data_IF_854708987460
#
_entry.id   IF_854708987460
#
_cell.length_a   1.000
_cell.length_b   1.000
_cell.length_c   1.000
_cell.angle_alpha   90.00
_cell.angle_beta   90.00
_cell.angle_gamma   90.00
#
_symmetry.space_group_name_H-M   'P 1'
#
loop_
_entity.id
_entity.type
_entity.pdbx_description
1 polymer ?
#
# COMPACT_ATOMS: atom_id res chain seq x y z
N UNK A 1 17.81 19.15 17.15
CA UNK A 1 17.60 20.44 18.03
C UNK A 1 18.64 20.80 19.27
N UNK A 2 18.46 20.15 20.26
CA UNK A 2 19.20 20.26 21.46
C UNK A 2 20.49 20.19 21.13
N UNK A 3 21.06 19.22 20.53
CA UNK A 3 22.48 19.50 20.26
C UNK A 3 23.21 20.31 19.64
N UNK A 4 22.30 21.12 18.54
CA UNK A 4 22.60 22.48 17.65
C UNK A 4 22.50 23.79 18.67
N UNK A 5 21.32 23.55 19.54
CA UNK A 5 21.63 24.68 20.73
C UNK A 5 22.48 24.54 21.52
N UNK A 6 22.93 23.60 21.95
CA UNK A 6 24.63 23.18 22.58
C UNK A 6 25.77 23.55 21.95
N UNK A 7 25.80 23.04 21.27
CA UNK A 7 26.74 23.70 20.37
C UNK A 7 27.23 25.37 19.81
N UNK A 8 25.36 25.96 19.46
CA UNK A 8 25.59 27.49 18.85
C UNK A 8 25.88 28.59 20.37
N UNK A 9 25.44 27.68 21.76
CA UNK A 9 25.84 28.29 23.30
C UNK A 9 27.01 28.29 23.15
N UNK A 10 27.55 27.30 23.09
CA UNK A 10 28.85 27.19 23.59
C UNK A 10 30.08 28.06 22.53
N UNK A 11 29.25 28.18 21.29
CA UNK A 11 30.05 29.27 20.16
C UNK A 11 30.20 30.43 20.96
N UNK A 12 28.93 31.11 20.51
CA UNK A 12 28.79 32.47 20.55
C UNK A 12 28.81 32.83 22.48
N UNK A 13 29.74 33.66 22.41
CA UNK A 13 30.00 34.39 23.80
C UNK A 13 29.47 35.83 23.75
N UNK A 14 28.11 35.76 24.58
CA UNK A 14 27.82 37.37 24.91
C UNK A 14 28.40 37.83 25.35
N UNK A 15 28.75 37.56 26.57
CA UNK A 15 30.00 38.54 26.91
C UNK A 15 31.04 38.69 26.59
N UNK A 16 31.91 38.10 25.75
CA UNK A 16 33.26 38.18 24.92
C UNK A 16 32.65 38.93 23.38
N UNK A 17 32.93 38.27 22.34
CA UNK A 17 32.66 38.35 20.90
C UNK A 17 31.40 39.40 20.62
N UNK A 18 30.66 38.89 21.42
CA UNK A 18 29.17 39.17 20.67
C UNK A 18 28.79 40.30 22.14
N UNK A 19 29.53 41.08 22.87
CA UNK A 19 28.94 41.91 23.54
C UNK A 19 28.48 42.95 23.60
N UNK A 20 28.66 43.58 22.31
CA UNK A 20 27.52 44.25 21.28
C UNK A 20 26.71 44.68 20.54
N UNK A 21 26.02 43.11 20.25
CA UNK A 21 24.62 42.55 20.30
C UNK A 21 23.70 42.62 21.55
N UNK A 22 22.53 43.78 21.92
CA UNK A 22 21.84 43.84 23.08
C UNK A 22 20.39 42.49 22.84
N UNK A 23 20.87 41.64 21.73
CA UNK A 23 19.55 40.31 22.13
C UNK A 23 20.23 39.35 22.35
N UNK A 24 21.61 39.34 22.35
CA UNK A 24 22.96 38.33 22.27
C UNK A 24 22.13 37.45 23.90
N UNK A 25 22.36 37.78 25.05
CA UNK A 25 21.52 37.26 26.22
C UNK A 25 20.00 36.61 25.79
N UNK A 26 19.17 37.40 24.94
CA UNK A 26 17.89 36.77 24.79
C UNK A 26 17.82 35.72 23.89
N UNK A 27 18.21 35.54 22.68
CA UNK A 27 18.89 34.44 21.94
C UNK A 27 19.30 33.01 22.48
N UNK A 28 21.04 33.61 23.04
CA UNK A 28 21.71 32.45 22.90
C UNK A 28 22.39 32.68 24.71
N UNK A 29 21.59 33.35 25.60
CA UNK A 29 21.97 33.25 27.25
C UNK A 29 21.80 31.74 27.82
N UNK A 30 20.96 31.19 27.45
CA UNK A 30 20.60 29.55 28.18
C UNK A 30 19.96 28.51 26.96
N UNK A 31 20.31 27.64 27.18
CA UNK A 31 19.80 26.79 26.32
C UNK A 31 18.46 26.43 25.73
N UNK A 32 17.20 26.73 26.87
CA UNK A 32 15.65 27.04 26.27
C UNK A 32 15.75 28.21 25.57
N UNK A 33 16.44 29.09 26.02
CA UNK A 33 16.27 30.50 24.75
C UNK A 33 17.26 29.90 23.88
N UNK A 34 18.23 29.39 23.29
CA UNK A 34 18.92 28.98 22.04
C UNK A 34 18.07 27.89 21.41
N UNK A 35 17.40 27.36 21.76
CA UNK A 35 16.27 26.40 21.19
C UNK A 35 15.41 26.92 20.99
N UNK A 36 14.23 27.86 21.51
CA UNK A 36 13.45 28.69 20.98
C UNK A 36 13.92 29.51 20.08
N UNK A 37 15.09 30.17 19.89
CA UNK A 37 15.79 30.92 18.37
C UNK A 37 15.67 30.09 17.03
N UNK A 38 16.34 28.42 17.81
CA UNK A 38 16.53 27.54 16.42
C UNK A 38 14.97 26.87 16.37
N UNK A 39 14.16 27.01 17.02
CA UNK A 39 12.89 26.97 16.48
C UNK A 39 12.17 28.83 15.59
N UNK A 40 12.22 29.65 15.69
CA UNK A 40 12.35 30.59 14.79
C UNK A 40 12.92 30.12 13.97
N UNK A 41 14.68 29.98 13.75
CA UNK A 41 15.19 29.90 12.45
C UNK A 41 14.72 28.35 11.59
N UNK A 42 13.69 27.81 12.19
CA UNK A 42 13.26 26.35 11.78
C UNK A 42 12.13 26.47 10.52
N UNK A 43 11.35 27.86 11.29
CA UNK A 43 10.23 28.38 10.32
C UNK A 43 10.70 29.75 9.64
N UNK A 44 11.84 29.99 9.10
CA UNK A 44 12.29 31.09 8.13
C UNK A 44 12.01 32.03 8.43
N UNK A 45 11.30 32.41 10.12
CA UNK A 45 11.01 34.24 10.58
C UNK A 45 12.13 34.52 11.01
N UNK A 46 12.15 35.69 9.96
CA UNK A 46 13.10 36.78 10.42
C UNK A 46 14.51 36.11 10.50
N UNK A 47 15.11 34.97 10.26
CA UNK A 47 16.38 34.39 10.15
C UNK A 47 17.49 34.97 9.97
N UNK A 48 17.44 35.52 8.85
CA UNK A 48 19.00 36.42 8.73
C UNK A 48 18.98 37.50 9.04
N UNK A 49 18.13 38.81 9.00
CA UNK A 49 18.33 39.60 9.84
C UNK A 49 18.00 39.40 11.80
N UNK A 50 17.38 38.89 11.86
CA UNK A 50 17.39 38.88 13.14
C UNK A 50 19.02 37.94 14.10
N UNK A 51 19.15 36.81 13.46
CA UNK A 51 20.11 36.18 13.95
C UNK A 51 21.83 35.68 13.21
N UNK A 52 21.16 35.51 11.47
CA UNK A 52 22.22 35.33 10.56
C UNK A 52 22.99 36.40 10.43
N UNK A 53 22.47 37.47 10.22
CA UNK A 53 23.77 38.82 9.71
C UNK A 53 24.68 39.15 11.55
N UNK A 54 24.42 39.13 12.33
CA UNK A 54 24.77 39.29 13.73
C UNK A 54 25.61 38.70 13.94
N UNK A 55 25.61 37.24 13.51
CA UNK A 55 25.95 35.76 13.00
C UNK A 55 27.70 35.79 12.60
N UNK A 56 27.61 37.07 11.35
CA UNK A 56 28.38 36.73 10.50
C UNK A 56 28.85 38.26 10.52
N UNK A 57 28.89 39.23 11.34
CA UNK A 57 29.62 40.39 11.46
C UNK A 57 30.50 40.02 12.46
N UNK A 58 30.47 39.17 13.47
CA UNK A 58 31.32 38.77 14.96
C UNK A 58 31.87 37.46 14.31
N UNK A 59 31.15 36.60 13.92
CA UNK A 59 32.02 34.90 13.51
C UNK A 59 31.56 34.39 13.00
N UNK A 60 32.01 35.24 11.17
CA UNK A 60 31.77 34.31 10.05
C UNK A 60 31.57 32.88 9.78
N UNK A 61 32.33 32.30 10.92
CA UNK A 61 32.78 31.08 10.63
C UNK A 61 31.29 29.94 11.00
N UNK A 62 30.08 30.75 12.07
CA UNK A 62 28.97 30.22 12.36
C UNK A 62 27.95 30.23 11.38
N UNK A 63 28.34 30.89 10.53
CA UNK A 63 27.13 31.04 9.31
C UNK A 63 26.74 29.75 8.78
N UNK A 64 28.05 28.89 7.60
CA UNK A 64 27.97 27.69 7.66
C UNK A 64 26.91 26.94 8.34
N UNK A 65 27.46 26.71 9.84
CA UNK A 65 27.23 25.62 10.41
C UNK A 65 25.09 26.29 10.90
N UNK A 66 25.00 27.72 10.67
CA UNK A 66 23.42 27.70 10.43
C UNK A 66 22.51 27.33 9.64
N UNK A 67 23.33 27.21 7.67
CA UNK A 67 22.92 27.25 6.80
C UNK A 67 22.56 26.01 7.09
N UNK A 68 24.06 24.83 7.53
CA UNK A 68 23.42 23.43 7.66
C UNK A 68 22.49 23.54 8.35
N UNK A 69 22.20 23.71 9.32
CA UNK A 69 21.11 23.36 10.80
C UNK A 69 19.63 23.93 9.37
N UNK A 70 19.58 24.86 8.74
CA UNK A 70 18.46 25.24 8.10
C UNK A 70 18.02 24.32 7.17
N UNK A 71 19.35 23.80 6.14
CA UNK A 71 19.50 22.37 5.59
C UNK A 71 18.58 21.34 5.89
N UNK A 72 19.22 21.42 7.08
CA UNK A 72 18.87 19.60 7.29
C UNK A 72 17.51 19.75 7.80
N UNK A 73 16.95 21.04 8.78
CA UNK A 73 15.60 20.98 9.19
C UNK A 73 14.66 21.07 8.85
N UNK A 74 14.68 22.03 7.09
CA UNK A 74 13.77 22.41 6.46
C UNK A 74 13.50 21.16 5.29
N UNK A 75 14.72 20.67 4.77
CA UNK A 75 14.87 20.08 4.09
C UNK A 75 14.35 18.22 4.48
N UNK A 76 14.82 18.25 5.77
CA UNK A 76 14.78 17.19 6.26
C UNK A 76 13.53 17.02 7.62
N UNK A 77 12.64 18.06 7.82
CA UNK A 77 11.37 17.80 8.35
C UNK A 77 10.33 17.87 7.59
N UNK A 78 10.57 18.22 6.40
CA UNK A 78 9.82 18.68 5.19
C UNK A 78 9.10 17.03 4.20
N UNK A 79 10.19 16.89 3.91
CA UNK A 79 10.40 15.65 3.14
C UNK A 79 10.27 14.31 4.21
N UNK A 80 10.72 14.66 5.56
CA UNK A 80 9.58 13.33 6.38
C UNK A 80 7.98 13.46 6.47
N UNK A 81 7.83 14.78 6.57
CA UNK A 81 6.00 14.75 6.58
C UNK A 81 5.40 14.55 5.22
N UNK A 82 6.11 14.69 4.21
CA UNK A 82 5.66 14.51 2.51
C UNK A 82 5.76 13.04 2.26
N UNK A 83 6.95 12.27 2.83
CA UNK A 83 7.24 10.98 2.78
C UNK A 83 6.20 10.24 4.19
N UNK A 84 5.75 10.56 4.93
CA UNK A 84 4.13 10.09 5.57
C UNK A 84 3.43 10.46 5.10
N UNK A 85 2.97 11.42 4.50
CA UNK A 85 1.70 12.14 4.06
C UNK A 85 1.38 10.73 2.58
N UNK A 86 2.64 10.55 1.96
CA UNK A 86 2.54 9.93 0.87
C UNK A 86 2.27 8.55 0.72
N UNK A 87 3.00 8.07 2.18
CA UNK A 87 2.92 6.63 2.45
C UNK A 87 1.62 6.54 2.88
N UNK A 88 1.05 7.20 3.56
CA UNK A 88 -0.39 6.72 4.02
C UNK A 88 -1.04 7.00 2.58
N UNK A 89 -1.00 7.84 2.07
CA UNK A 89 -1.98 7.83 1.18
C UNK A 89 -1.68 6.71 -0.05
N UNK A 90 -0.87 6.07 -0.17
CA UNK A 90 -0.65 4.99 -0.88
C UNK A 90 -1.03 3.89 -0.06
N UNK A 91 -1.09 3.78 1.06
CA UNK A 91 -1.58 2.41 1.80
C UNK A 91 -2.97 2.36 1.85
N UNK A 92 -3.45 3.28 1.43
CA UNK A 92 -5.17 3.89 1.94
C UNK A 92 -5.36 2.82 0.26
N UNK A 93 -4.69 3.61 -0.96
CA UNK A 93 -4.80 2.97 -2.30
C UNK A 93 -5.05 1.17 -2.17
N UNK A 94 -3.81 0.60 -2.15
CA UNK A 94 -3.87 -0.21 -1.77
C UNK A 94 -4.40 -1.52 -0.73
N UNK A 95 -4.90 -0.93 0.03
CA UNK A 95 -5.51 -1.29 0.96
C UNK A 95 -7.25 -1.44 0.46
N UNK A 96 -7.75 -0.89 -0.52
CA UNK A 96 -8.55 -0.74 -0.92
C UNK A 96 -8.53 -2.06 -2.77
N UNK A 97 -7.72 -1.90 -3.03
CA UNK A 97 -7.53 -2.71 -4.02
C UNK A 97 -7.11 -4.44 -3.58
N UNK A 98 -6.49 -4.21 -2.80
CA UNK A 98 -6.35 -5.78 -1.64
C UNK A 98 -7.60 -6.43 -1.34
N UNK A 99 -8.41 -5.32 -1.00
CA UNK A 99 -10.09 -5.74 0.00
C UNK A 99 -10.35 -6.53 -1.25
N UNK A 100 -10.43 -5.69 -2.32
CA UNK A 100 -11.35 -5.83 -3.70
C UNK A 100 -10.95 -6.87 -3.99
N UNK A 101 -9.79 -7.66 -4.51
CA UNK A 101 -9.24 -9.00 -4.70
C UNK A 101 -9.85 -10.24 -3.78
N UNK A 102 -9.41 -9.82 -2.42
CA UNK A 102 -9.72 -10.63 -1.60
C UNK A 102 -11.24 -10.80 -1.83
N UNK A 103 -12.03 -10.02 -2.04
CA UNK A 103 -13.85 -10.02 -1.80
C UNK A 103 -13.96 -11.33 -3.56
N UNK A 104 -13.37 -10.94 -4.22
CA UNK A 104 -13.35 -11.27 -5.69
C UNK A 104 -13.02 -12.79 -5.75
N UNK A 105 -12.04 -13.25 -5.19
CA UNK A 105 -11.19 -14.46 -4.40
C UNK A 105 -12.37 -15.46 -3.47
N UNK A 106 -13.06 -14.46 -3.03
CA UNK A 106 -14.01 -15.35 -1.55
C UNK A 106 -15.79 -15.43 -2.41
N UNK A 107 -15.76 -14.64 -3.27
CA UNK A 107 -16.94 -14.86 -4.28
C UNK A 107 -16.78 -16.35 -5.10
N UNK A 108 -15.54 -16.23 -5.58
CA UNK A 108 -14.87 -17.55 -6.51
C UNK A 108 -15.03 -18.26 -5.92
N UNK A 109 -14.39 -18.96 -4.58
CA UNK A 109 -14.56 -19.93 -4.08
C UNK A 109 -16.26 -20.41 -3.61
N UNK A 110 -16.90 -19.45 -3.26
CA UNK A 110 -18.18 -19.33 -2.88
C UNK A 110 -19.26 -20.27 -3.88
N UNK A 111 -18.75 -19.85 -5.79
CA UNK A 111 -19.49 -20.20 -6.64
C UNK A 111 -19.36 -21.41 -6.82
N UNK A 112 -17.65 -21.72 -6.79
CA UNK A 112 -16.90 -23.27 -6.51
C UNK A 112 -17.63 -24.07 -5.88
N UNK A 113 -17.62 -23.94 -4.67
CA UNK A 113 -18.13 -24.62 -3.58
C UNK A 113 -20.00 -25.10 -4.02
N UNK A 114 -20.67 -23.65 -4.40
CA UNK A 114 -22.21 -24.25 -4.90
C UNK A 114 -21.99 -24.87 -5.91
N UNK A 115 -21.11 -25.35 -7.31
CA UNK A 115 -21.16 -25.59 -7.67
C UNK A 115 -21.04 -27.09 -7.46
N UNK A 116 -19.89 -27.73 -6.78
CA UNK A 116 -19.37 -28.85 -6.33
C UNK A 116 -20.50 -29.69 -5.25
N UNK A 117 -21.32 -28.59 -4.97
CA UNK A 117 -22.89 -29.06 -4.11
C UNK A 117 -23.58 -29.65 -4.80
N UNK A 118 -23.80 -28.80 -6.09
CA UNK A 118 -24.63 -29.06 -7.48
C UNK A 118 -24.30 -30.37 -7.61
N UNK A 119 -23.32 -30.53 -8.57
CA UNK A 119 -22.68 -31.30 -9.33
C UNK A 119 -22.76 -32.83 -7.95
N UNK A 120 -22.51 -32.88 -6.82
CA UNK A 120 -22.77 -33.73 -6.39
C UNK A 120 -23.93 -34.93 -6.00
N UNK A 121 -25.13 -33.21 -6.00
CA UNK A 121 -26.87 -33.64 -6.26
C UNK A 121 -27.26 -33.92 -7.50
N UNK A 122 -26.20 -33.98 -8.69
CA UNK A 122 -26.94 -34.38 -10.00
C UNK A 122 -26.47 -35.86 -10.52
N UNK A 123 -24.97 -36.30 -9.74
CA UNK A 123 -24.72 -37.62 -10.01
C UNK A 123 -25.56 -38.55 -9.19
N UNK A 124 -26.21 -39.27 -10.55
CA UNK A 124 -27.24 -40.08 -9.66
C UNK A 124 -26.73 -41.18 -9.52
N UNK A 125 -26.09 -41.64 -10.08
CA UNK A 125 -25.15 -43.15 -10.14
C UNK A 125 -24.09 -43.26 -9.01
N UNK A 126 -23.80 -42.86 -8.27
CA UNK A 126 -23.07 -42.58 -7.78
C UNK A 126 -21.41 -42.82 -8.00
N UNK A 127 -21.33 -42.11 -9.19
CA UNK A 127 -19.97 -42.98 -10.08
C UNK A 127 -18.84 -41.30 -9.55
N UNK A 128 -19.05 -40.19 -9.60
CA UNK A 128 -18.32 -39.03 -8.92
C UNK A 128 -17.86 -38.20 -9.84
N UNK A 129 -18.42 -38.48 -10.86
CA UNK A 129 -18.41 -37.88 -12.53
C UNK A 129 -20.22 -37.66 -12.64
N UNK A 130 -19.69 -36.40 -13.86
CA UNK A 130 -20.93 -36.06 -14.01
C UNK A 130 -21.38 -36.81 -16.03
N UNK A 131 -22.01 -37.48 -16.67
CA UNK A 131 -22.44 -37.84 -17.78
C UNK A 131 -22.59 -36.71 -18.91
N UNK A 132 -22.71 -37.16 -19.97
CA UNK A 132 -23.37 -35.22 -20.96
C UNK A 132 -24.61 -35.75 -20.78
N UNK A 133 -25.66 -36.31 -20.10
CA UNK A 133 -27.15 -36.46 -20.21
C UNK A 133 -27.20 -35.57 -18.92
N UNK A 134 -26.45 -36.16 -17.90
CA UNK A 134 -26.45 -35.38 -16.20
C UNK A 134 -26.12 -33.94 -16.37
N UNK A 135 -24.80 -33.85 -17.05
CA UNK A 135 -24.11 -32.47 -17.45
C UNK A 135 -24.71 -31.45 -18.18
N UNK A 136 -25.83 -31.98 -19.05
CA UNK A 136 -26.92 -30.97 -20.11
C UNK A 136 -28.01 -30.57 -19.04
N UNK A 137 -28.91 -31.41 -18.25
CA UNK A 137 -29.49 -31.29 -17.38
C UNK A 137 -29.69 -30.24 -16.20
N UNK A 138 -28.27 -30.74 -15.56
CA UNK A 138 -27.66 -29.79 -14.63
C UNK A 138 -27.53 -28.32 -15.03
N UNK A 139 -27.17 -27.63 -16.16
CA UNK A 139 -26.79 -26.69 -16.87
C UNK A 139 -28.15 -25.97 -16.91
N UNK A 140 -29.08 -26.74 -17.41
CA UNK A 140 -30.52 -26.10 -16.89
C UNK A 140 -31.12 -25.42 -16.07
N UNK A 141 -30.53 -25.85 -14.60
CA UNK A 141 -30.81 -25.39 -13.51
C UNK A 141 -30.85 -23.47 -13.76
N UNK A 142 -31.56 -22.99 -13.46
CA UNK A 142 -31.51 -21.47 -13.01
C UNK A 142 -30.14 -21.16 -12.33
N UNK A 143 -30.16 -21.67 -10.96
CA UNK A 143 -28.89 -21.45 -10.50
C UNK A 143 -27.66 -21.85 -10.90
N UNK A 144 -27.43 -23.03 -12.00
CA UNK A 144 -26.63 -23.33 -12.20
C UNK A 144 -25.89 -21.82 -13.21
N UNK A 145 -26.80 -22.24 -14.42
CA UNK A 145 -26.84 -21.18 -15.20
C UNK A 145 -25.88 -19.84 -15.04
N UNK A 146 -26.56 -19.14 -13.94
CA UNK A 146 -26.42 -18.07 -12.75
C UNK A 146 -25.06 -18.11 -12.75
N UNK A 147 -24.59 -19.36 -11.40
CA UNK A 147 -22.98 -19.52 -11.02
C UNK A 147 -21.87 -19.44 -12.38
N UNK A 148 -22.32 -20.08 -13.27
CA UNK A 148 -21.35 -20.19 -14.47
C UNK A 148 -21.48 -18.98 -15.52
N UNK A 149 -22.59 -18.12 -15.16
CA UNK A 149 -22.18 -16.58 -15.74
C UNK A 149 -21.48 -16.21 -15.09
N UNK A 150 -21.63 -16.18 -13.44
CA UNK A 150 -20.63 -15.27 -12.93
C UNK A 150 -19.00 -15.74 -12.63
N UNK A 151 -19.08 -16.71 -12.70
CA UNK A 151 -17.90 -17.63 -13.37
C UNK A 151 -17.33 -17.27 -14.81
N UNK A 152 -17.76 -16.31 -15.66
CA UNK A 152 -17.72 -16.40 -16.96
C UNK A 152 -17.25 -17.39 -17.85
N UNK A 153 -18.23 -18.41 -17.28
CA UNK A 153 -18.36 -19.86 -17.96
C UNK A 153 -19.27 -19.56 -18.94
N UNK A 154 -19.15 -19.62 -20.62
CA UNK A 154 -20.55 -19.48 -21.13
C UNK A 154 -21.35 -20.74 -21.53
N UNK A 155 -22.11 -20.57 -20.92
CA UNK A 155 -23.03 -22.14 -20.28
C UNK A 155 -24.39 -22.00 -21.20
N UNK A 156 -24.74 -21.01 -21.90
CA UNK A 156 -25.83 -20.65 -23.16
C UNK A 156 -26.15 -22.25 -24.32
N UNK A 157 -24.46 -22.74 -24.72
CA UNK A 157 -25.04 -24.11 -25.26
C UNK A 157 -24.01 -25.56 -24.19
N UNK A 158 -24.97 -25.92 -23.43
CA UNK A 158 -24.05 -26.68 -22.28
C UNK A 158 -23.61 -28.25 -23.12
N UNK A 159 -23.90 -28.06 -24.60
CA UNK A 159 -23.05 -29.59 -24.94
C UNK A 159 -22.15 -29.16 -25.98
N UNK A 160 -21.81 -27.98 -26.26
CA UNK A 160 -20.48 -27.19 -26.41
C UNK A 160 -19.97 -27.24 -25.35
N UNK A 161 -20.14 -26.84 -23.96
CA UNK A 161 -19.48 -26.96 -22.79
C UNK A 161 -18.78 -28.03 -22.67
N UNK A 162 -19.92 -29.64 -22.67
CA UNK A 162 -19.33 -30.23 -22.42
C UNK A 162 -18.18 -30.72 -23.22
N UNK A 163 -18.05 -30.51 -24.84
CA UNK A 163 -16.98 -30.76 -25.55
C UNK A 163 -15.71 -30.55 -25.18
N UNK A 164 -15.88 -29.02 -24.58
CA UNK A 164 -14.51 -28.70 -24.37
C UNK A 164 -14.13 -28.90 -23.19
N UNK A 165 -14.87 -29.14 -21.65
CA UNK A 165 -14.19 -29.53 -20.64
C UNK A 165 -14.36 -31.34 -20.95
N UNK A 166 -14.42 -31.74 -22.14
CA UNK A 166 -14.35 -33.36 -22.32
C UNK A 166 -13.13 -33.52 -23.08
N UNK A 167 -12.40 -32.40 -23.14
CA UNK A 167 -10.95 -32.76 -24.04
C UNK A 167 -10.45 -33.84 -24.19
N UNK A 168 -10.10 -34.84 -23.58
CA UNK A 168 -9.69 -36.05 -23.33
C UNK A 168 -10.78 -37.24 -24.58
N UNK A 169 -12.09 -36.83 -24.52
CA UNK A 169 -12.87 -37.73 -25.05
C UNK A 169 -13.31 -39.12 -24.19
N UNK A 170 -13.12 -38.81 -22.87
CA UNK A 170 -13.64 -39.85 -21.81
C UNK A 170 -15.22 -40.07 -21.73
N UNK A 171 -15.75 -39.15 -21.60
CA UNK A 171 -17.49 -39.29 -22.08
C UNK A 171 -17.84 -38.93 -20.44
N UNK A 172 -16.84 -38.14 -19.60
CA UNK A 172 -17.57 -38.21 -18.19
C UNK A 172 -16.38 -36.81 -17.63
N UNK A 173 -16.96 -36.09 -16.90
CA UNK A 173 -16.32 -35.09 -16.12
C UNK A 173 -16.70 -35.16 -14.54
N UNK A 174 -15.22 -35.04 -14.12
CA UNK A 174 -15.05 -34.44 -13.01
C UNK A 174 -15.18 -33.28 -12.16
N UNK A 175 -15.45 -33.22 -11.09
CA UNK A 175 -15.41 -32.01 -10.68
C UNK A 175 -14.42 -31.00 -10.92
N UNK A 176 -13.03 -31.89 -10.51
CA UNK A 176 -11.74 -31.13 -10.39
C UNK A 176 -11.27 -30.88 -12.01
N UNK A 177 -11.85 -31.94 -13.07
CA UNK A 177 -11.78 -31.59 -14.24
C UNK A 177 -12.81 -30.54 -15.11
N UNK A 178 -13.77 -30.16 -14.40
CA UNK A 178 -14.16 -29.05 -14.31
C UNK A 178 -13.46 -27.53 -13.73
N UNK A 179 -13.76 -27.66 -12.69
CA UNK A 179 -12.19 -27.02 -11.86
C UNK A 179 -11.30 -26.55 -12.88
N UNK A 180 -10.20 -27.40 -13.38
CA UNK A 180 -9.16 -27.26 -14.00
C UNK A 180 -9.75 -26.45 -15.16
N UNK A 181 -10.47 -27.26 -16.00
CA UNK A 181 -11.10 -26.32 -17.50
C UNK A 181 -11.48 -25.05 -17.00
N UNK A 182 -11.84 -24.50 -16.11
CA UNK A 182 -12.76 -23.24 -15.74
C UNK A 182 -11.80 -22.33 -15.72
N UNK A 183 -10.32 -22.62 -14.75
CA UNK A 183 -8.88 -22.32 -14.57
C UNK A 183 -8.69 -21.84 -15.59
N UNK A 184 -8.55 -22.64 -16.93
CA UNK A 184 -7.97 -22.63 -17.88
C UNK A 184 -8.63 -21.66 -19.30
N UNK A 185 -9.88 -21.30 -18.74
CA UNK A 185 -10.73 -20.67 -19.71
C UNK A 185 -10.50 -18.57 -19.13
N UNK A 186 -10.67 -18.75 -17.91
CA UNK A 186 -10.98 -17.85 -17.15
C UNK A 186 -9.51 -16.80 -17.36
N UNK A 187 -8.21 -17.44 -18.11
CA UNK A 187 -7.04 -17.11 -17.82
C UNK A 187 -5.86 -16.72 -16.74
N UNK A 188 -6.61 -17.00 -15.47
CA UNK A 188 -6.55 -16.86 -14.14
C UNK A 188 -4.92 -17.52 -13.49
N UNK A 189 -3.60 -16.57 -13.27
CA UNK A 189 -2.12 -17.50 -13.17
C UNK A 189 -2.44 -17.92 -11.63
N UNK A 190 -2.22 -19.50 -11.97
CA UNK A 190 -1.99 -19.85 -9.82
C UNK A 190 -0.57 -19.56 -9.11
N UNK A 191 -1.23 -18.97 -8.02
CA UNK A 191 -0.28 -19.22 -7.21
C UNK A 191 -0.29 -20.27 -6.46
N UNK A 192 -0.30 -21.10 -6.48
CA UNK A 192 -0.62 -23.18 -5.64
C UNK A 192 0.89 -23.82 -6.25
N UNK A 193 1.96 -23.38 -6.94
CA UNK A 193 3.10 -23.54 -7.20
C UNK A 193 4.35 -22.94 -6.64
N UNK A 194 4.05 -22.65 -5.24
CA UNK A 194 5.24 -22.59 -4.72
C UNK A 194 4.99 -23.60 -3.59
N UNK A 195 5.60 -24.77 -3.80
CA UNK A 195 5.82 -25.71 -2.69
C UNK A 195 6.89 -26.58 -2.97
#
# INVERSE_FOLDING_TARGET
MYTFAVCLRLAVDCKGSFADWSDCEAFFGTIPRTMYTLVQVVTLESWNMTVGRPLVERQPLLFPVLLLYIFLTTFGLLNIIVGVIVENTLNIASSDQDLQDRRFQRQLLQELEFLKEVFESADSDGSGTLDREEFVDICQRPEVKNALLRMEVPAEQPEELFDILDEEGVGQISFLTFHESVKKVRGVPTNFDMK
#
